data_IF_361805641149
#
_entry.id   IF_361805641149
#
_cell.length_a   1.000
_cell.length_b   1.000
_cell.length_c   1.000
_cell.angle_alpha   90.00
_cell.angle_beta   90.00
_cell.angle_gamma   90.00
#
_symmetry.space_group_name_H-M   'P 1'
#
loop_
_entity.id
_entity.type
_entity.pdbx_description
1 polymer ?
#
# COMPACT_ATOMS: atom_id res chain seq x y z
N UNK A 1 -10.12 -10.97 6.56
CA UNK A 1 -9.06 -10.36 6.33
C UNK A 1 -8.83 -9.91 5.36
N UNK A 2 -8.44 -8.29 5.72
CA UNK A 2 -8.73 -7.18 5.05
C UNK A 2 -6.89 -6.98 4.29
N UNK A 3 -7.00 -7.09 3.20
CA UNK A 3 -5.41 -7.20 2.27
C UNK A 3 -4.16 -6.41 3.00
N UNK A 4 -5.38 -5.56 3.39
CA UNK A 4 -3.79 -4.57 4.64
C UNK A 4 -3.39 -5.33 5.42
N UNK A 5 -3.60 -6.16 6.01
CA UNK A 5 -2.94 -7.40 7.58
C UNK A 5 -1.83 -8.03 6.53
N UNK A 6 -2.20 -8.19 5.26
CA UNK A 6 -1.54 -8.70 4.75
C UNK A 6 0.47 -8.12 4.35
N UNK A 7 -0.06 -6.29 4.20
CA UNK A 7 1.07 -5.48 4.01
C UNK A 7 1.86 -5.47 5.39
N UNK A 8 0.70 -5.59 6.51
CA UNK A 8 1.68 -5.13 7.95
C UNK A 8 1.86 -6.19 8.27
N UNK A 9 2.12 -7.58 7.54
CA UNK A 9 2.69 -8.82 8.31
C UNK A 9 4.15 -8.97 7.42
N UNK A 10 4.35 -8.13 6.26
CA UNK A 10 5.72 -8.16 5.99
C UNK A 10 6.74 -6.99 6.84
N UNK A 11 7.62 -7.55 7.04
CA UNK A 11 8.51 -6.40 8.00
C UNK A 11 9.38 -5.25 7.21
N UNK A 12 8.71 -4.44 7.67
CA UNK A 12 9.40 -2.93 6.56
C UNK A 12 10.27 -2.98 6.05
N UNK A 13 11.44 -3.26 6.49
CA UNK A 13 12.60 -3.93 5.91
C UNK A 13 12.67 -4.57 4.29
N UNK A 14 11.31 -5.39 4.05
CA UNK A 14 11.19 -5.99 3.03
C UNK A 14 10.42 -4.97 1.98
N UNK A 15 9.86 -3.91 2.53
CA UNK A 15 9.12 -3.25 1.90
C UNK A 15 9.98 -2.08 1.10
N UNK A 16 11.11 -1.47 2.25
CA UNK A 16 11.90 -0.78 1.61
C UNK A 16 12.92 -1.29 0.25
N UNK A 17 12.84 -2.22 -0.01
CA UNK A 17 13.20 -2.06 -1.55
C UNK A 17 12.55 -2.56 -2.39
N UNK A 18 10.84 -1.93 -2.55
CA UNK A 18 9.97 -2.42 -3.22
C UNK A 18 9.56 -0.83 -4.30
N UNK A 19 10.17 -0.96 -5.28
CA UNK A 19 10.08 -0.02 -5.90
C UNK A 19 8.60 0.21 -6.58
N UNK A 20 7.96 -0.87 -6.78
CA UNK A 20 6.29 -0.81 -7.53
C UNK A 20 5.82 -2.05 -6.53
N UNK A 21 4.80 -0.83 -5.87
CA UNK A 21 3.33 -1.50 -5.37
C UNK A 21 1.98 -1.49 -6.01
N UNK A 22 1.49 -2.54 -6.25
CA UNK A 22 0.46 -3.35 -6.85
C UNK A 22 -1.05 -3.10 -6.17
N UNK A 23 -1.96 -2.48 -5.96
CA UNK A 23 -3.08 -2.79 -4.75
C UNK A 23 -4.06 -2.64 -5.66
N UNK A 24 -4.25 -2.61 -7.11
CA UNK A 24 -5.38 -2.31 -7.83
C UNK A 24 -6.45 -3.47 -7.55
N UNK A 25 -7.95 -3.13 -7.63
CA UNK A 25 -9.20 -3.66 -6.73
C UNK A 25 -9.24 -4.39 -6.11
N UNK A 26 -8.44 -3.89 -4.67
CA UNK A 26 -8.37 -4.43 -3.19
C UNK A 26 -9.71 -4.02 -2.51
N UNK A 27 -10.57 -3.43 -2.73
CA UNK A 27 -11.22 -2.38 -2.23
C UNK A 27 -10.99 -1.75 -1.15
N UNK A 28 -10.05 -1.35 -1.43
CA UNK A 28 -9.49 -0.72 0.00
C UNK A 28 -10.08 1.10 0.28
N UNK A 29 -10.57 1.39 1.55
CA UNK A 29 -11.29 2.57 1.60
C UNK A 29 -10.42 4.00 2.02
N UNK A 30 -8.99 3.18 2.45
CA UNK A 30 -8.28 4.58 3.00
C UNK A 30 -7.09 3.71 2.68
N UNK A 31 -5.63 4.66 2.51
CA UNK A 31 -4.67 4.67 2.42
C UNK A 31 -3.96 4.91 3.57
N UNK A 32 -3.22 4.01 4.07
CA UNK A 32 -2.51 3.98 5.56
C UNK A 32 -1.45 5.18 5.71
N UNK A 33 -0.71 5.71 6.64
CA UNK A 33 -0.22 6.49 6.70
C UNK A 33 1.53 6.78 6.33
N UNK A 34 1.55 5.21 6.62
CA UNK A 34 3.06 3.83 6.71
C UNK A 34 3.58 3.74 5.10
N UNK A 35 2.56 4.39 4.28
CA UNK A 35 2.72 4.13 2.64
C UNK A 35 3.88 5.01 2.43
N UNK A 36 3.89 6.67 3.26
CA UNK A 36 4.81 7.97 3.31
C UNK A 36 6.46 7.06 3.43
N UNK A 37 6.68 5.94 3.92
CA UNK A 37 7.55 5.48 4.77
C UNK A 37 8.23 4.20 3.77
N UNK A 38 7.63 4.16 2.17
CA UNK A 38 8.07 3.35 1.38
C UNK A 38 9.06 4.64 0.37
N UNK A 39 10.51 4.92 0.79
CA UNK A 39 11.31 5.73 0.13
C UNK A 39 11.63 5.38 -0.64
N UNK A 40 11.87 3.87 -1.20
CA UNK A 40 11.84 3.46 -2.99
C UNK A 40 11.06 3.22 -3.63
N UNK A 41 10.01 4.05 -3.49
CA UNK A 41 8.64 3.46 -4.08
C UNK A 41 8.21 4.81 -4.98
N UNK A 42 8.96 4.06 -6.54
CA UNK A 42 8.80 4.95 -7.51
C UNK A 42 7.16 4.90 -8.46
N UNK A 43 6.36 3.67 -7.98
CA UNK A 43 5.09 3.19 -8.62
C UNK A 43 4.27 2.93 -7.41
N UNK A 44 3.41 3.41 -7.75
CA UNK A 44 2.34 3.08 -6.76
C UNK A 44 0.66 2.91 -7.57
N UNK A 45 0.14 1.48 -8.01
CA UNK A 45 -0.95 1.58 -8.16
C UNK A 45 -2.24 1.23 -7.29
N UNK A 46 -3.70 1.68 -7.60
CA UNK A 46 -4.52 1.95 -6.37
C UNK A 46 -5.49 1.98 -6.95
N UNK A 47 -5.81 1.58 -8.49
CA UNK A 47 -6.88 1.68 -9.24
C UNK A 47 -7.97 0.72 -9.17
N UNK A 48 -8.85 0.71 -8.88
CA UNK A 48 -10.26 0.36 -9.06
C UNK A 48 -10.96 -0.08 -7.32
N UNK A 49 -10.06 0.99 -6.58
CA UNK A 49 -10.14 1.29 -4.97
C UNK A 49 -11.50 1.91 -4.82
N UNK A 50 -11.77 1.96 -3.57
CA UNK A 50 -13.00 2.47 -2.99
C UNK A 50 -12.62 3.37 -1.91
N UNK A 51 -10.95 4.13 -2.23
CA UNK A 51 -10.19 4.86 -1.39
C UNK A 51 -11.21 6.63 -1.13
N UNK A 52 -11.59 6.82 -0.13
CA UNK A 52 -12.54 8.26 0.20
C UNK A 52 -11.40 9.02 1.00
N UNK A 53 -10.16 8.09 2.07
CA UNK A 53 -9.66 8.48 3.01
C UNK A 53 -8.05 8.18 2.63
N UNK A 54 -7.08 9.80 2.30
CA UNK A 54 -5.98 9.94 2.29
C UNK A 54 -5.68 10.62 2.97
N UNK A 55 -3.60 10.04 3.38
CA UNK A 55 -3.48 10.06 5.02
C UNK A 55 -2.72 11.59 4.69
#
# INVERSE_FOLDING_TARGET
>A
MNKLEEITGMTMKELTLLNHLKLYQKNLTEIPPEIGQLTALTKLDLSGNRISVIP
#
